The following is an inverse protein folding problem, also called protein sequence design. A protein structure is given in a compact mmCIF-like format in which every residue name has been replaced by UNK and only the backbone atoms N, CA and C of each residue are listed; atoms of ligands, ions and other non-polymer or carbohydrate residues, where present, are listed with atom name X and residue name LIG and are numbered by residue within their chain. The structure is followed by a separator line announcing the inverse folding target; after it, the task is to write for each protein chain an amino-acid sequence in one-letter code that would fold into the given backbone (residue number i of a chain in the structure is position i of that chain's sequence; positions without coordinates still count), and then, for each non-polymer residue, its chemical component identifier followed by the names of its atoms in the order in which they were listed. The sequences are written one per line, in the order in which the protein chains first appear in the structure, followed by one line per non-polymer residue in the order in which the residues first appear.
data_IF_344545751872
#
_entry.id   IF_344545751872
#
_cell.length_a   1.000
_cell.length_b   1.000
_cell.length_c   1.000
_cell.angle_alpha   90.00
_cell.angle_beta   90.00
_cell.angle_gamma   90.00
#
_symmetry.space_group_name_H-M   'P 1'
#
loop_
_entity.id
_entity.type
_entity.pdbx_description
1 polymer ?
#
# COMPACT_ATOMS: atom_id res chain seq x y z
N UNK A 1 23.36 13.26 -22.81
CA UNK A 1 21.69 11.98 -22.48
C UNK A 1 21.77 12.24 -23.92
N UNK A 2 20.64 10.76 -24.08
CA UNK A 2 19.70 10.97 -25.20
C UNK A 2 18.58 11.67 -25.31
N UNK A 3 18.08 12.42 -26.77
CA UNK A 3 17.21 12.87 -26.55
C UNK A 3 16.09 12.16 -25.90
N UNK A 4 15.01 13.04 -25.63
CA UNK A 4 14.15 12.59 -25.03
C UNK A 4 13.32 11.96 -26.19
N UNK A 5 12.60 10.76 -26.29
CA UNK A 5 11.79 10.01 -26.66
C UNK A 5 10.37 10.22 -26.92
N UNK A 6 10.36 10.36 -28.23
CA UNK A 6 8.77 11.53 -28.94
C UNK A 6 7.27 11.27 -27.93
N UNK A 7 7.00 9.79 -27.23
CA UNK A 7 6.02 9.81 -26.52
C UNK A 7 6.09 10.36 -25.24
N UNK A 8 7.48 10.97 -24.95
CA UNK A 8 7.72 11.38 -23.32
C UNK A 8 7.35 13.32 -23.73
N UNK A 9 7.13 13.33 -24.66
CA UNK A 9 6.67 14.75 -24.85
C UNK A 9 5.45 14.86 -24.86
N UNK A 10 4.28 13.78 -25.01
CA UNK A 10 2.98 13.87 -25.21
C UNK A 10 2.65 14.35 -24.00
N UNK A 11 1.56 15.41 -24.07
CA UNK A 11 0.65 16.00 -22.86
C UNK A 11 -0.06 14.72 -22.23
N UNK A 12 -0.18 14.97 -20.50
CA UNK A 12 -0.37 14.11 -19.76
C UNK A 12 -1.90 13.42 -20.04
N UNK A 13 -2.80 14.02 -20.59
CA UNK A 13 -4.12 13.47 -21.06
C UNK A 13 -3.70 12.36 -22.33
N UNK A 14 -3.66 12.78 -23.39
CA UNK A 14 -3.14 11.87 -24.04
C UNK A 14 -2.15 10.93 -23.77
N UNK A 15 -0.61 11.39 -22.96
CA UNK A 15 -0.17 9.81 -22.79
C UNK A 15 -1.22 8.88 -21.98
N UNK A 16 -1.88 9.48 -20.58
CA UNK A 16 -2.95 9.04 -20.19
C UNK A 16 -4.23 8.06 -21.49
N UNK A 17 -4.34 8.80 -22.25
CA UNK A 17 -5.10 8.06 -23.22
C UNK A 17 -4.69 6.81 -23.93
N UNK A 18 -3.07 7.16 -24.25
CA UNK A 18 -2.54 5.99 -24.59
C UNK A 18 -1.93 4.60 -24.10
N UNK A 19 -2.29 4.82 -23.03
CA UNK A 19 -1.89 3.89 -21.90
C UNK A 19 -2.94 3.34 -22.02
N UNK A 20 -4.12 4.09 -21.78
CA UNK A 20 -5.57 3.08 -21.33
C UNK A 20 -6.16 2.34 -22.50
N UNK A 21 -6.35 3.12 -23.65
CA UNK A 21 -5.73 1.91 -24.81
C UNK A 21 -5.08 1.01 -25.32
N UNK A 22 -3.51 0.94 -24.85
CA UNK A 22 -2.58 0.31 -24.92
C UNK A 22 -3.39 -0.97 -24.22
N UNK A 23 -3.94 -0.71 -22.79
CA UNK A 23 -4.65 -1.89 -21.97
C UNK A 23 -5.38 -2.82 -22.69
N UNK A 24 -6.14 -1.99 -22.98
CA UNK A 24 -7.80 -2.20 -23.67
C UNK A 24 -7.60 -3.00 -24.71
N UNK A 25 -6.55 -2.63 -25.78
CA UNK A 25 -6.01 -3.85 -26.95
C UNK A 25 -5.09 -5.10 -26.67
N UNK A 26 -4.45 -5.15 -25.37
CA UNK A 26 -3.93 -6.40 -24.96
C UNK A 26 -2.39 -5.95 -25.44
N UNK A 27 -1.96 -4.38 -26.13
CA UNK A 27 -0.84 -4.54 -26.67
C UNK A 27 -0.51 -4.84 -27.99
N UNK A 28 -1.62 -4.33 -28.12
CA UNK A 28 -1.34 -5.08 -30.16
C UNK A 28 -1.80 -3.59 -31.17
N UNK A 29 -1.84 -4.13 -32.10
CA UNK A 29 -2.65 -2.35 -32.97
C UNK A 29 -2.13 -1.32 -32.90
N UNK A 30 -0.81 -1.26 -33.15
CA UNK A 30 0.49 -0.25 -32.62
C UNK A 30 -0.08 0.83 -34.35
N UNK A 31 -0.17 0.27 -34.81
CA UNK A 31 -0.44 1.28 -36.12
C UNK A 31 -1.59 1.66 -36.61
N UNK A 32 -2.48 1.39 -35.46
CA UNK A 32 -4.17 2.03 -35.82
C UNK A 32 -3.85 2.79 -34.65
N UNK A 33 -3.44 2.75 -33.28
CA UNK A 33 -3.18 3.06 -32.36
C UNK A 33 -2.32 4.90 -33.06
N UNK A 34 -1.13 4.82 -33.58
CA UNK A 34 -0.34 5.66 -34.13
C UNK A 34 -1.36 6.73 -35.12
N UNK A 35 -2.34 6.24 -36.18
CA UNK A 35 -3.29 7.07 -36.67
C UNK A 35 -3.89 7.91 -35.40
N UNK A 36 -4.50 7.34 -34.55
CA UNK A 36 -5.69 7.49 -33.45
C UNK A 36 -4.90 8.59 -32.57
N UNK A 37 -3.55 8.41 -32.18
CA UNK A 37 -2.84 9.39 -31.43
C UNK A 37 -2.92 10.60 -32.15
N UNK A 38 -2.26 10.36 -33.33
CA UNK A 38 -1.89 11.22 -34.72
C UNK A 38 -3.06 12.22 -34.94
N UNK A 39 -3.95 11.70 -35.15
CA UNK A 39 -5.61 12.60 -35.21
C UNK A 39 -5.54 13.10 -34.06
N UNK A 40 -5.40 13.05 -32.73
CA UNK A 40 -5.81 13.64 -31.49
C UNK A 40 -4.59 14.87 -31.38
N UNK A 41 -3.72 14.60 -31.08
CA UNK A 41 -2.74 15.57 -31.37
C UNK A 41 -2.69 16.66 -32.53
N UNK A 42 -3.14 16.21 -33.56
CA UNK A 42 -3.53 17.40 -34.41
C UNK A 42 -4.94 18.13 -34.32
N UNK A 43 -5.99 17.74 -33.82
CA UNK A 43 -7.14 18.21 -33.09
C UNK A 43 -6.33 19.03 -31.53
N UNK A 44 -5.26 18.84 -31.15
CA UNK A 44 -4.97 20.08 -29.94
C UNK A 44 -3.62 20.67 -30.76
N UNK A 45 -3.92 20.64 -31.89
CA UNK A 45 -3.25 21.69 -32.44
C UNK A 45 -1.67 21.48 -32.15
N UNK A 46 -0.98 20.24 -31.91
CA UNK A 46 0.15 19.90 -31.38
C UNK A 46 1.01 19.30 -32.93
N UNK A 47 2.34 20.01 -33.55
CA UNK A 47 2.76 19.41 -34.44
C UNK A 47 3.87 18.52 -33.92
N UNK A 48 3.43 17.57 -33.06
CA UNK A 48 4.07 15.98 -32.91
C UNK A 48 3.53 14.98 -33.52
N UNK A 49 4.30 14.01 -34.45
CA UNK A 49 3.93 13.26 -35.18
C UNK A 49 4.94 12.19 -34.55
N UNK A 50 3.91 10.86 -33.83
CA UNK A 50 4.06 9.60 -33.90
C UNK A 50 4.57 8.70 -34.40
N UNK A 51 5.44 7.84 -34.51
CA UNK A 51 5.45 6.82 -35.54
C UNK A 51 4.59 5.34 -34.90
N UNK A 52 4.43 4.20 -35.31
CA UNK A 52 3.83 2.66 -34.84
C UNK A 52 5.04 2.23 -33.98
N UNK A 53 6.55 2.42 -34.29
CA UNK A 53 7.78 1.81 -33.68
C UNK A 53 8.07 2.58 -32.40
N UNK A 54 7.61 3.86 -32.23
CA UNK A 54 7.58 4.97 -31.29
C UNK A 54 6.49 4.39 -29.75
N UNK A 55 5.33 3.82 -30.37
CA UNK A 55 4.45 3.41 -29.86
C UNK A 55 4.81 1.89 -29.47
N UNK A 56 5.39 1.05 -29.90
CA UNK A 56 5.77 -0.33 -30.09
C UNK A 56 6.48 -0.39 -28.63
N UNK A 57 7.65 0.56 -28.78
CA UNK A 57 8.54 0.51 -27.94
C UNK A 57 8.58 0.62 -26.18
N UNK A 58 7.50 1.83 -26.28
CA UNK A 58 6.88 2.17 -25.42
C UNK A 58 5.98 1.37 -24.83
N UNK A 59 5.29 0.84 -25.70
CA UNK A 59 4.10 -0.35 -25.22
C UNK A 59 4.88 -1.76 -24.82
N UNK A 60 5.76 -2.12 -25.12
CA UNK A 60 6.42 -2.81 -24.74
C UNK A 60 6.88 -2.95 -22.77
N UNK A 61 7.36 -1.81 -22.81
CA UNK A 61 8.26 -1.30 -21.80
C UNK A 61 6.83 -0.69 -21.17
N UNK A 62 5.98 -0.51 -20.81
CA UNK A 62 4.70 -0.49 -20.49
C UNK A 62 3.59 -1.45 -20.23
N UNK A 63 3.99 -2.98 -20.85
CA UNK A 63 3.48 -3.78 -20.77
C UNK A 63 3.98 -4.66 -19.79
N UNK A 64 5.84 -4.57 -19.79
CA UNK A 64 6.40 -4.95 -18.60
C UNK A 64 5.69 -4.58 -17.51
N UNK A 65 6.06 -2.81 -17.32
CA UNK A 65 5.47 -2.51 -16.24
C UNK A 65 4.24 -2.73 -15.18
N UNK A 66 3.01 -2.69 -16.35
CA UNK A 66 2.09 -3.03 -16.17
C UNK A 66 1.66 -4.48 -15.55
N UNK A 67 2.46 -5.70 -16.33
CA UNK A 67 3.01 -6.97 -15.70
C UNK A 67 3.61 -7.01 -13.82
N UNK A 68 4.54 -6.74 -13.92
CA UNK A 68 5.17 -6.28 -12.51
C UNK A 68 4.38 -5.59 -11.42
N UNK A 69 3.32 -4.40 -11.73
CA UNK A 69 2.45 -3.71 -10.89
C UNK A 69 1.22 -5.13 -10.29
N UNK A 70 0.80 -5.94 -11.66
CA UNK A 70 -0.19 -7.07 -11.05
C UNK A 70 0.69 -7.66 -10.23
N UNK A 71 1.66 -8.71 -10.76
CA UNK A 71 2.74 -9.73 -9.63
C UNK A 71 2.74 -9.00 -8.27
N UNK A 72 3.13 -8.08 -8.15
CA UNK A 72 3.10 -7.22 -7.00
C UNK A 72 2.06 -7.18 -6.43
N UNK A 73 1.22 -6.45 -6.91
CA UNK A 73 -0.15 -6.72 -6.01
C UNK A 73 -1.08 -8.13 -5.81
N UNK A 74 -0.91 -9.54 -6.58
CA UNK A 74 -1.38 -10.23 -6.49
C UNK A 74 -0.77 -10.99 -5.43
N UNK A 75 0.74 -10.59 -5.02
CA UNK A 75 1.86 -10.92 -4.12
C UNK A 75 1.35 -10.48 -2.90
N UNK A 76 0.61 -9.15 -2.92
CA UNK A 76 0.18 -8.37 -1.90
C UNK A 76 -0.96 -8.88 -1.35
N UNK A 77 -2.03 -9.25 -2.23
CA UNK A 77 -2.77 -9.79 -1.69
C UNK A 77 -2.82 -11.45 -1.32
N UNK A 78 -2.71 -11.77 -1.98
CA UNK A 78 -1.68 -13.49 -1.28
C UNK A 78 -1.39 -12.93 -0.06
N UNK A 79 -0.40 -12.30 0.27
CA UNK A 79 0.27 -11.94 1.48
C UNK A 79 -0.59 -11.14 2.62
N UNK A 80 -1.59 -10.88 2.43
CA UNK A 80 -2.80 -10.22 3.58
C UNK A 80 -3.75 -11.54 3.58
N UNK A 81 -3.56 -12.02 2.77
CA UNK A 81 -4.86 -13.32 3.29
C UNK A 81 -4.45 -14.61 4.14
N UNK A 82 -2.88 -14.64 3.83
CA UNK A 82 -1.81 -16.01 4.68
C UNK A 82 -1.85 -15.17 5.94
N UNK A 83 -2.05 -14.23 5.95
CA UNK A 83 -1.55 -13.38 7.67
C UNK A 83 -2.93 -13.46 7.94
N UNK A 84 -4.11 -13.52 7.69
CA UNK A 84 -5.29 -13.15 8.61
C UNK A 84 -5.55 -11.38 8.15
N UNK A 85 -4.97 -11.15 7.70
CA UNK A 85 -5.10 -9.19 7.95
C UNK A 85 -6.38 -8.82 7.11
N UNK A 86 -7.18 -9.64 7.11
CA UNK A 86 -8.52 -9.14 6.31
C UNK A 86 -9.19 -7.68 6.51
N UNK A 87 -9.42 -7.73 8.17
CA UNK A 87 -10.24 -6.90 9.03
C UNK A 87 -9.59 -5.28 9.34
N UNK A 88 -8.10 -5.28 8.73
CA UNK A 88 -6.96 -4.82 9.43
C UNK A 88 -6.67 -3.34 8.22
N UNK A 89 -7.30 -3.60 7.14
CA UNK A 89 -7.16 -2.78 6.17
C UNK A 89 -6.92 -1.12 6.19
N UNK A 90 -7.44 -0.42 7.17
CA UNK A 90 -7.57 0.99 7.28
C UNK A 90 -6.30 1.43 8.22
N UNK A 91 -5.92 0.55 8.89
CA UNK A 91 -4.57 0.91 9.55
C UNK A 91 -3.16 0.72 8.89
N UNK A 92 -3.30 -0.28 8.21
CA UNK A 92 -1.97 -0.67 7.38
C UNK A 92 -1.75 0.29 5.89
N UNK A 93 -2.91 1.05 5.67
CA UNK A 93 -2.80 2.18 4.52
C UNK A 93 -1.54 3.09 4.47
N UNK A 94 -1.21 3.79 5.73
CA UNK A 94 0.31 4.40 5.17
C UNK A 94 1.64 3.44 5.35
N UNK A 95 1.80 2.41 5.92
CA UNK A 95 2.96 1.40 5.94
C UNK A 95 2.51 1.11 4.36
N UNK A 96 1.19 0.54 3.85
CA UNK A 96 1.46 0.07 3.20
C UNK A 96 1.67 1.04 1.54
N UNK A 97 1.23 2.15 1.28
CA UNK A 97 1.92 3.27 0.64
C UNK A 97 3.15 4.18 0.68
N UNK A 98 4.03 3.66 1.72
CA UNK A 98 5.56 3.21 2.20
C UNK A 98 6.25 2.31 1.82
N UNK A 99 5.74 1.44 1.95
CA UNK A 99 6.39 -0.02 1.03
C UNK A 99 5.96 0.16 -0.37
N UNK A 100 5.08 0.41 -0.71
CA UNK A 100 4.53 0.81 -2.37
C UNK A 100 5.74 1.79 -2.80
N UNK A 101 5.76 2.82 -1.74
CA UNK A 101 6.63 4.30 -2.69
C UNK A 101 8.50 3.96 -2.43
N UNK A 102 8.60 3.32 -1.32
CA UNK A 102 9.73 2.25 -1.37
C UNK A 102 10.01 0.88 -2.66
N UNK A 103 9.05 0.36 -2.96
CA UNK A 103 9.17 -0.73 -3.84
C UNK A 103 9.29 0.36 -5.03
N UNK A 104 8.96 1.23 -5.35
CA UNK A 104 8.21 2.10 -6.82
C UNK A 104 9.79 2.59 -6.95
N UNK A 105 10.48 3.15 -5.50
CA UNK A 105 11.41 3.86 -6.00
C UNK A 105 12.85 2.77 -6.27
N UNK A 106 12.56 1.91 -5.74
CA UNK A 106 13.37 1.01 -6.28
C UNK A 106 13.26 0.16 -7.35
N UNK A 107 12.17 0.14 -7.92
CA UNK A 107 11.72 -0.24 -9.46
C UNK A 107 12.32 1.10 -10.54
N UNK A 108 12.16 1.97 -10.37
CA UNK A 108 12.30 3.51 -10.88
C UNK A 108 14.11 3.66 -11.10
N UNK A 109 14.73 2.86 -9.79
CA UNK A 109 16.39 3.39 -10.10
C UNK A 109 16.45 2.18 -10.72
N UNK A 110 16.01 0.54 -10.89
CA UNK A 110 16.62 -0.39 -11.84
C UNK A 110 16.31 0.06 -12.61
N UNK A 111 15.34 0.56 -13.52
CA UNK A 111 14.69 1.33 -14.76
C UNK A 111 15.46 2.60 -15.06
N UNK A 112 15.94 3.56 -14.54
CA UNK A 112 17.12 4.15 -14.95
C UNK A 112 18.12 3.42 -15.17
N UNK A 113 18.61 2.14 -14.70
CA UNK A 113 19.84 1.32 -14.72
C UNK A 113 19.48 0.55 -16.35
N UNK A 114 19.77 0.63 -17.47
CA UNK A 114 19.54 -0.08 -18.91
C UNK A 114 18.96 -1.31 -18.79
N UNK A 115 17.47 -1.52 -18.55
CA UNK A 115 16.80 -2.43 -19.35
C UNK A 115 16.88 -3.90 -18.91
N UNK A 116 17.73 -3.98 -17.77
CA UNK A 116 18.17 -5.52 -17.54
C UNK A 116 17.34 -6.06 -16.11
N UNK A 117 17.02 -7.36 -16.35
CA UNK A 117 15.69 -7.58 -15.62
C UNK A 117 16.21 -7.58 -13.69
N UNK A 118 14.88 -7.84 -12.67
CA UNK A 118 14.72 -7.13 -11.86
C UNK A 118 16.04 -8.61 -11.22
N UNK A 119 16.87 -8.16 -10.56
CA UNK A 119 17.81 -9.37 -10.27
C UNK A 119 17.37 -9.67 -8.66
N UNK A 120 16.68 -11.19 -8.67
CA UNK A 120 15.75 -11.71 -7.35
C UNK A 120 16.25 -12.05 -6.46
N UNK A 121 17.82 -11.66 -5.87
CA UNK A 121 18.54 -11.09 -4.94
C UNK A 121 17.88 -9.91 -4.38
N UNK A 122 17.84 -9.15 -5.06
CA UNK A 122 17.20 -7.71 -4.79
C UNK A 122 15.76 -7.71 -3.90
N UNK A 123 14.77 -8.32 -5.14
CA UNK A 123 13.50 -8.49 -4.33
C UNK A 123 13.83 -9.21 -3.45
N UNK A 124 14.45 -10.01 -3.30
CA UNK A 124 14.48 -11.18 -1.60
C UNK A 124 14.74 -10.10 -0.47
N UNK A 125 15.80 -9.50 -1.04
CA UNK A 125 16.13 -8.27 -0.06
C UNK A 125 15.10 -7.07 0.65
N UNK A 126 14.38 -6.52 -0.76
CA UNK A 126 13.61 -6.18 -0.62
C UNK A 126 12.04 -6.79 0.14
N UNK A 127 11.78 -7.77 0.03
CA UNK A 127 10.97 -8.37 1.05
C UNK A 127 11.49 -8.78 2.11
N UNK A 128 12.93 -8.82 2.39
CA UNK A 128 13.58 -8.66 4.00
C UNK A 128 13.05 -7.23 4.69
N UNK A 129 13.42 -6.78 4.30
CA UNK A 129 12.94 -5.04 4.65
C UNK A 129 12.06 -4.66 4.78
N UNK A 130 10.90 -5.61 4.21
CA UNK A 130 9.78 -4.80 4.27
C UNK A 130 8.87 -6.06 5.23
N UNK A 131 9.51 -7.01 5.30
CA UNK A 131 9.40 -8.00 6.86
C UNK A 131 9.65 -7.75 7.94
N UNK A 132 10.91 -6.63 8.19
CA UNK A 132 11.35 -6.34 8.82
C UNK A 132 10.54 -4.92 9.48
N UNK A 133 10.61 -3.87 8.51
CA UNK A 133 9.56 -2.88 8.86
C UNK A 133 8.50 -3.63 9.76
N UNK A 134 7.40 -4.46 8.71
CA UNK A 134 6.35 -4.71 9.51
C UNK A 134 6.43 -5.41 10.81
N UNK A 135 7.57 -6.13 10.89
CA UNK A 135 7.48 -6.80 12.70
C UNK A 135 8.07 -5.67 13.83
N UNK A 136 8.61 -4.58 13.16
CA UNK A 136 8.98 -3.89 13.93
C UNK A 136 7.65 -2.55 14.17
N UNK A 137 6.87 -2.95 13.51
CA UNK A 137 5.49 -2.14 13.60
C UNK A 137 4.32 -2.79 14.37
N UNK A 138 4.38 -4.15 13.65
CA UNK A 138 3.36 -5.00 15.05
C UNK A 138 3.76 -5.47 15.92
N UNK A 139 5.00 -5.36 16.22
CA UNK A 139 5.58 -5.17 17.56
C UNK A 139 5.60 -3.94 18.43
N UNK A 140 5.40 -2.84 17.72
CA UNK A 140 5.30 -1.69 18.49
C UNK A 140 3.78 -1.51 19.17
N UNK A 141 2.70 -2.07 17.77
CA UNK A 141 1.49 -2.22 18.61
C UNK A 141 1.03 -3.24 19.26
N UNK A 142 1.55 -4.24 19.43
CA UNK A 142 1.64 -5.23 20.41
C UNK A 142 1.51 -4.90 21.85
N UNK A 143 2.93 -4.21 21.64
CA UNK A 143 3.28 -3.21 23.38
C UNK A 143 2.24 -2.26 23.46
N UNK A 144 1.81 -2.07 22.82
CA UNK A 144 0.98 -0.96 22.78
C UNK A 144 -0.30 -1.18 23.49
N UNK A 145 -0.86 -2.32 22.90
CA UNK A 145 -2.15 -3.03 23.50
C UNK A 145 -2.21 -3.85 24.62
N UNK A 146 -1.03 -4.22 24.99
CA UNK A 146 -0.72 -4.89 26.25
C UNK A 146 -0.53 -3.91 27.39
N UNK A 147 0.17 -3.17 27.18
CA UNK A 147 0.40 -1.62 27.75
C UNK A 147 -0.91 -0.79 28.11
N UNK A 148 -1.83 -0.94 27.23
CA UNK A 148 -3.32 -0.70 27.43
C UNK A 148 -4.22 -1.72 28.19
N UNK A 149 -3.81 -2.88 27.99
CA UNK A 149 -4.59 -3.97 28.97
C UNK A 149 -4.28 -4.12 30.15
N UNK A 150 -2.70 -3.73 30.11
CA UNK A 150 -2.74 -3.30 31.84
C UNK A 150 -2.83 -2.77 32.39
N UNK A 151 -2.74 -1.35 32.38
CA UNK A 151 -3.28 0.18 32.76
C UNK A 151 -4.95 -0.36 32.75
N UNK A 152 -5.61 -1.16 32.10
CA UNK A 152 -7.34 -0.83 31.99
C UNK A 152 -7.05 -2.37 33.59
N UNK A 153 -6.11 -3.00 33.31
CA UNK A 153 -6.01 -3.94 34.49
C UNK A 153 -6.00 -3.18 35.93
N UNK A 154 -4.70 -2.91 35.76
CA UNK A 154 -4.36 -1.83 36.99
C UNK A 154 -5.21 -0.79 37.49
N UNK A 155 -6.33 -0.42 36.60
CA UNK A 155 -7.08 0.84 37.17
C UNK A 155 -8.57 0.01 37.62
N UNK A 156 -8.97 -1.53 36.62
CA UNK A 156 -10.17 -2.46 37.91
C UNK A 156 -8.96 -2.65 38.96
N UNK A 157 -8.21 -2.86 39.35
CA UNK A 157 -7.75 -3.54 40.10
C UNK A 157 -7.81 -2.43 41.14
N UNK A 158 -7.08 -1.36 40.84
CA UNK A 158 -7.47 0.26 42.30
C UNK A 158 -8.90 0.50 42.27
N UNK A 159 -9.59 0.58 41.36
CA UNK A 159 -11.16 0.59 41.52
C UNK A 159 -12.05 -0.09 42.70
N UNK A 160 -11.40 -1.44 42.96
CA UNK A 160 -11.54 -2.77 43.25
C UNK A 160 -11.37 -2.47 44.80
N UNK A 161 -10.19 -2.06 45.15
CA UNK A 161 -9.63 -1.91 46.24
C UNK A 161 -10.05 -0.61 47.09
N UNK A 162 -10.70 0.42 46.17
CA UNK A 162 -11.07 1.65 47.12
C UNK A 162 -12.41 1.38 47.17
N UNK A 163 -13.11 0.71 46.56
CA UNK A 163 -14.68 0.05 47.22
C UNK A 163 -14.28 -0.90 48.33
N UNK A 164 -13.35 -1.79 48.43
CA UNK A 164 -13.26 -2.22 49.55
C UNK A 164 -12.85 -1.56 50.64
N UNK A 165 -12.12 -0.45 50.62
CA UNK A 165 -11.41 0.76 51.57
C UNK A 165 -12.85 1.76 51.78
N UNK A 166 -13.75 1.90 51.31
CA UNK A 166 -15.36 2.21 51.51
C UNK A 166 -15.70 1.93 52.14
N UNK A 167 -15.63 0.35 52.15
CA UNK A 167 -16.95 -0.59 52.88
C UNK A 167 -15.96 -0.40 54.03
N UNK A 168 -14.97 -0.98 54.72
CA UNK A 168 -14.06 -0.72 56.07
C UNK A 168 -14.22 0.48 56.66
N UNK A 169 -14.20 1.43 55.93
CA UNK A 169 -14.73 2.88 56.62
C UNK A 169 -15.91 3.22 56.68
N UNK A 170 -16.89 2.59 56.25
CA UNK A 170 -18.67 2.45 56.40
C UNK A 170 -18.98 3.40 55.56
N UNK A 171 -18.52 4.12 54.64
CA UNK A 171 -19.38 5.00 53.49
C UNK A 171 -20.12 4.23 52.62
N UNK A 172 -19.90 2.97 52.44
CA UNK A 172 -20.59 2.04 51.74
C UNK A 172 -20.57 1.10 52.04
N UNK A 173 -22.19 0.73 52.23
CA UNK A 173 -23.09 -0.77 52.58
C UNK A 173 -22.17 -1.93 52.00
N UNK A 174 -21.74 -3.01 51.97
CA UNK A 174 -21.22 -4.11 51.52
C UNK A 174 -22.56 -4.57 50.33
N UNK A 175 -23.84 -4.46 50.72
CA UNK A 175 -24.63 -4.83 49.33
C UNK A 175 -24.67 -3.90 48.48
N UNK A 176 -24.30 -2.87 48.96
CA UNK A 176 -24.17 -1.79 47.39
C UNK A 176 -22.68 -1.89 46.53
N UNK A 177 -21.89 -2.13 47.46
CA UNK A 177 -20.18 -2.64 46.98
C UNK A 177 -20.51 -3.93 45.95
N UNK A 178 -21.37 -5.19 46.43
CA UNK A 178 -21.31 -6.34 45.79
C UNK A 178 -22.41 -5.77 44.14
N UNK A 179 -23.43 -5.06 45.07
CA UNK A 179 -24.10 -4.35 43.03
C UNK A 179 -23.05 -4.06 42.32
N UNK A 180 -22.25 -2.67 43.17
CA UNK A 180 -21.01 -2.47 42.04
C UNK A 180 -20.37 -3.03 41.24
N UNK A 181 -19.72 -4.23 42.09
CA UNK A 181 -18.92 -4.94 41.30
C UNK A 181 -19.50 -5.74 40.37
N UNK A 182 -20.86 -5.94 40.57
CA UNK A 182 -21.45 -6.61 39.26
C UNK A 182 -21.64 -6.01 38.43
N UNK A 183 -22.18 -4.98 38.03
CA UNK A 183 -22.49 -3.87 37.18
C UNK A 183 -20.94 -3.26 36.38
N UNK A 184 -20.12 -3.00 37.23
CA UNK A 184 -18.87 -2.92 36.83
C UNK A 184 -17.66 -4.00 36.14
N UNK A 185 -18.47 -5.31 36.02
CA UNK A 185 -17.66 -6.50 35.83
C UNK A 185 -16.54 -6.81 36.22
N UNK A 186 -16.22 -6.53 37.83
CA UNK A 186 -15.45 -6.99 38.80
C UNK A 186 -15.69 -8.17 39.30
N UNK A 187 -16.42 -9.02 39.21
CA UNK A 187 -17.35 -10.03 39.50
C UNK A 187 -16.71 -11.29 39.07
#
# INVERSE_FOLDING_TARGET
MPPPRKVDLLPAELKKWLQDALKERGFSGYEDLAEDLNFRLEEEGVELRIKKSAIHAYGTEYAEFVKYQDEASAWAAGWMNDNGLEEEAQRHNVLFQMITTLAFKVMQSQMAMDGKDIDPRELHFLGKMLKDVMASSGIREQIMEAERERIVEAERAAMASKLDDAVEAGDVEKEAAQKAREIMGFA
#
